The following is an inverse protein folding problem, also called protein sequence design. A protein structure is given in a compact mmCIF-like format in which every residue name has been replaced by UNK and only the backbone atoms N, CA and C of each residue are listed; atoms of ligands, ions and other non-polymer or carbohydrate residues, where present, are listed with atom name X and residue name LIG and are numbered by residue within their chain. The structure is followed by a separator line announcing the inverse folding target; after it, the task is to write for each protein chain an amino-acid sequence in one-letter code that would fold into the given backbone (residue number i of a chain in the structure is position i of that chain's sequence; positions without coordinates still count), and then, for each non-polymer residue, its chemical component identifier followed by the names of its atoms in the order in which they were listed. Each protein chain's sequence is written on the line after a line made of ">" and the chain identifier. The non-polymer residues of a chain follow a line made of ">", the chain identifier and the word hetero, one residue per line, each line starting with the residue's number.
data_IF_467853402457
#
_entry.id   IF_467853402457
#
_cell.length_a   1.000
_cell.length_b   1.000
_cell.length_c   1.000
_cell.angle_alpha   90.00
_cell.angle_beta   90.00
_cell.angle_gamma   90.00
#
_symmetry.space_group_name_H-M   'P 1'
#
loop_
_entity.id
_entity.type
_entity.pdbx_description
1 polymer ?
#
# COMPACT_ATOMS: atom_id res chain seq x y z
N UNK A 1 5.21 -25.13 7.66
CA UNK A 1 5.49 -24.13 8.09
C UNK A 1 5.90 -23.06 6.97
N UNK A 2 5.48 -22.55 6.66
CA UNK A 2 5.69 -20.93 5.19
C UNK A 2 7.09 -20.37 5.91
N UNK A 3 7.05 -20.37 7.22
CA UNK A 3 8.24 -18.90 8.00
C UNK A 3 9.52 -19.15 7.42
N UNK A 4 9.98 -20.59 7.93
CA UNK A 4 11.73 -20.74 7.74
C UNK A 4 12.11 -20.83 5.56
N UNK A 5 10.81 -20.54 4.67
CA UNK A 5 10.86 -20.45 3.67
C UNK A 5 11.11 -18.97 3.20
N UNK A 6 10.15 -18.23 4.46
CA UNK A 6 9.93 -16.55 4.08
C UNK A 6 11.08 -16.22 4.45
N UNK A 7 11.67 -16.68 5.63
CA UNK A 7 13.19 -16.07 6.34
C UNK A 7 14.19 -16.34 5.65
N UNK A 8 13.94 -17.51 4.43
CA UNK A 8 15.46 -17.72 3.58
C UNK A 8 15.20 -16.81 2.49
N UNK A 9 14.16 -16.54 2.03
CA UNK A 9 13.64 -15.90 0.76
C UNK A 9 14.24 -13.97 1.31
N UNK A 10 13.76 -13.81 2.08
CA UNK A 10 14.04 -12.16 2.69
C UNK A 10 15.65 -12.13 3.05
N UNK A 11 16.34 -13.17 3.67
CA UNK A 11 17.82 -13.07 3.96
C UNK A 11 18.71 -13.33 2.40
N UNK A 12 18.09 -14.09 1.67
CA UNK A 12 18.58 -14.52 -0.04
C UNK A 12 18.08 -12.77 -0.69
N UNK A 13 17.60 -11.89 -0.07
CA UNK A 13 17.27 -10.87 -1.18
C UNK A 13 18.37 -9.61 -0.21
N UNK A 14 18.70 -10.14 0.62
CA UNK A 14 19.93 -9.22 1.40
C UNK A 14 18.93 -8.13 2.79
N UNK A 15 17.88 -8.40 3.07
CA UNK A 15 16.64 -7.28 3.31
C UNK A 15 17.29 -8.38 5.21
N UNK A 16 17.01 -9.45 5.53
CA UNK A 16 17.48 -10.27 7.07
C UNK A 16 18.93 -10.66 6.76
N UNK A 17 19.27 -10.76 8.03
CA UNK A 17 20.61 -11.42 8.13
C UNK A 17 20.93 -12.87 7.38
N UNK A 18 22.48 -12.91 6.84
CA UNK A 18 22.34 -13.80 5.81
C UNK A 18 22.98 -15.11 6.78
N UNK A 19 22.84 -15.33 7.76
CA UNK A 19 22.64 -16.84 8.33
C UNK A 19 21.46 -17.26 8.34
N UNK A 20 20.59 -16.77 7.55
CA UNK A 20 19.36 -17.18 7.36
C UNK A 20 19.17 -18.37 6.31
N UNK A 21 20.26 -17.48 5.79
CA UNK A 21 20.47 -17.95 3.70
C UNK A 21 21.27 -19.35 3.82
N UNK A 22 21.42 -19.76 5.10
CA UNK A 22 22.03 -21.04 4.91
C UNK A 22 20.99 -22.77 4.89
N UNK A 23 21.49 -22.27 3.87
CA UNK A 23 20.99 -24.16 3.73
C UNK A 23 21.60 -25.69 3.96
N UNK A 24 21.61 -26.48 4.38
CA UNK A 24 21.97 -27.55 4.65
C UNK A 24 22.04 -28.91 3.80
N UNK A 25 22.99 -28.82 3.51
CA UNK A 25 22.98 -29.92 2.12
C UNK A 25 22.86 -31.14 1.75
N UNK A 26 22.75 -31.83 2.70
CA UNK A 26 21.95 -33.11 2.82
C UNK A 26 20.33 -32.90 2.59
N UNK A 27 19.95 -31.80 3.51
CA UNK A 27 18.50 -31.97 3.51
C UNK A 27 18.04 -30.75 2.41
N UNK A 28 18.64 -29.85 1.91
CA UNK A 28 18.05 -29.08 1.18
C UNK A 28 16.98 -27.99 1.88
N UNK A 29 17.18 -27.83 3.49
CA UNK A 29 16.18 -27.16 4.05
C UNK A 29 16.81 -26.01 5.31
N UNK A 30 16.31 -24.95 4.93
CA UNK A 30 17.15 -24.11 6.02
C UNK A 30 16.94 -24.16 7.23
N UNK A 31 17.52 -25.28 7.70
CA UNK A 31 17.92 -25.96 9.24
C UNK A 31 17.82 -24.93 10.19
N UNK A 32 18.89 -24.10 10.45
CA UNK A 32 19.04 -22.59 11.35
C UNK A 32 17.94 -22.05 11.15
N UNK A 33 17.15 -21.25 10.12
CA UNK A 33 15.83 -19.99 10.04
C UNK A 33 14.71 -21.11 10.83
N UNK A 34 14.76 -22.24 10.68
CA UNK A 34 13.58 -23.30 11.30
C UNK A 34 14.18 -23.47 13.13
N UNK A 35 15.32 -24.06 13.30
CA UNK A 35 15.40 -24.09 15.09
C UNK A 35 15.15 -22.73 15.36
N UNK A 36 15.63 -21.54 14.51
CA UNK A 36 15.62 -20.25 15.53
C UNK A 36 14.40 -19.79 15.58
N UNK A 37 13.36 -19.92 14.56
CA UNK A 37 11.94 -20.16 14.57
C UNK A 37 10.95 -20.65 15.80
N UNK A 38 11.70 -21.72 15.86
CA UNK A 38 11.02 -22.96 16.14
C UNK A 38 11.30 -22.44 17.97
N UNK A 39 12.61 -22.27 18.52
CA UNK A 39 13.22 -21.58 19.94
C UNK A 39 12.36 -20.35 20.22
N UNK A 40 12.26 -19.25 19.06
CA UNK A 40 12.12 -18.17 19.10
C UNK A 40 10.18 -18.18 19.38
N UNK A 41 9.30 -18.93 18.86
CA UNK A 41 8.03 -19.82 19.21
C UNK A 41 7.81 -20.17 20.40
N UNK A 42 8.81 -21.06 20.83
CA UNK A 42 8.23 -21.47 21.79
C UNK A 42 8.96 -20.95 23.32
N UNK A 43 9.52 -20.23 23.07
CA UNK A 43 9.86 -18.68 23.99
C UNK A 43 8.50 -18.09 24.34
N UNK A 44 8.01 -17.44 23.20
CA UNK A 44 6.71 -16.92 23.30
C UNK A 44 5.71 -17.64 23.47
N UNK A 45 5.20 -19.14 23.66
CA UNK A 45 4.70 -19.86 24.24
C UNK A 45 4.61 -19.89 25.90
N UNK A 46 5.97 -19.67 26.00
CA UNK A 46 5.82 -19.90 27.69
C UNK A 46 5.46 -18.73 27.77
N UNK A 47 5.82 -17.86 27.96
CA UNK A 47 5.66 -16.50 28.39
C UNK A 47 4.10 -15.74 27.67
N UNK A 48 3.65 -16.04 26.98
CA UNK A 48 2.35 -15.60 26.63
C UNK A 48 1.29 -16.38 26.74
N UNK A 49 0.10 -15.78 27.18
CA UNK A 49 -1.28 -16.79 27.13
C UNK A 49 -1.56 -16.73 25.77
N UNK A 50 -2.80 -17.70 25.73
CA UNK A 50 -2.80 -18.48 24.45
C UNK A 50 -4.26 -16.95 23.65
N UNK A 51 -4.86 -16.42 24.27
CA UNK A 51 -5.95 -15.35 23.67
C UNK A 51 -4.51 -13.62 23.41
N UNK A 52 -3.84 -14.03 24.25
CA UNK A 52 -2.81 -12.57 24.08
C UNK A 52 -2.05 -13.01 22.77
N UNK A 53 -1.92 -14.42 22.43
CA UNK A 53 -0.77 -14.65 21.39
C UNK A 53 -1.71 -15.31 20.47
N UNK A 54 -2.99 -15.16 20.12
CA UNK A 54 -3.75 -15.35 19.38
C UNK A 54 -4.03 -13.60 18.40
N UNK A 55 -4.18 -13.04 19.86
CA UNK A 55 -4.45 -11.74 19.62
C UNK A 55 -3.22 -10.59 18.90
N UNK A 56 -1.84 -11.20 19.12
CA UNK A 56 -0.90 -11.00 18.15
C UNK A 56 -0.40 -11.75 16.84
N UNK A 57 -1.10 -12.79 16.99
CA UNK A 57 -1.21 -13.79 15.26
C UNK A 57 -1.97 -12.20 14.62
N UNK A 58 -3.05 -12.27 15.00
CA UNK A 58 -4.46 -11.81 14.45
C UNK A 58 -3.99 -10.29 14.02
N UNK A 59 -3.81 -9.40 14.71
CA UNK A 59 -3.42 -8.32 14.60
C UNK A 59 -2.31 -7.99 13.39
N UNK A 60 -1.39 -8.76 13.16
CA UNK A 60 -0.24 -9.30 12.14
C UNK A 60 -1.21 -9.47 11.18
N UNK A 61 -2.11 -10.48 11.03
CA UNK A 61 -2.85 -10.90 9.76
C UNK A 61 -3.45 -9.84 9.06
N UNK A 62 -4.49 -9.20 10.20
CA UNK A 62 -5.26 -8.24 9.84
C UNK A 62 -4.30 -7.09 8.94
N UNK A 63 -3.17 -6.50 9.79
CA UNK A 63 -2.17 -5.53 8.70
C UNK A 63 -1.87 -5.86 7.63
N UNK A 64 -1.35 -7.06 7.60
CA UNK A 64 -0.73 -7.77 5.89
C UNK A 64 -1.79 -7.48 5.23
N UNK A 65 -3.23 -8.36 5.31
CA UNK A 65 -4.49 -7.70 4.71
C UNK A 65 -4.11 -6.51 4.20
N UNK A 66 -4.83 -5.48 5.27
CA UNK A 66 -4.46 -4.05 4.84
C UNK A 66 -3.32 -3.51 4.11
N UNK A 67 -2.18 -3.72 4.46
CA UNK A 67 -1.06 -3.27 3.40
C UNK A 67 -1.21 -3.72 1.89
N UNK A 68 -1.41 -5.33 1.75
CA UNK A 68 -1.42 -6.29 0.45
C UNK A 68 -3.57 -5.33 -0.72
N UNK A 69 -3.98 -5.40 0.08
CA UNK A 69 -4.98 -4.34 -0.18
C UNK A 69 -4.61 -2.82 -0.74
N UNK A 70 -3.64 -2.11 0.31
CA UNK A 70 -3.48 -0.63 -0.23
C UNK A 70 -2.65 -0.82 -0.73
N UNK A 71 -1.97 -2.23 -1.85
CA UNK A 71 -0.99 -2.09 -2.72
C UNK A 71 -1.15 -2.15 -3.94
N UNK A 72 -2.48 -2.96 -4.15
CA UNK A 72 -3.26 -3.52 -5.17
C UNK A 72 -4.18 -2.19 -5.42
N UNK A 73 -4.41 -0.98 -4.93
CA UNK A 73 -4.93 0.23 -5.22
C UNK A 73 -4.51 0.54 -5.65
N UNK A 74 -3.09 1.00 -4.96
CA UNK A 74 -2.03 2.09 -5.24
C UNK A 74 -1.38 1.54 -6.96
N UNK A 75 -1.18 -0.15 -7.23
CA UNK A 75 -0.70 -0.72 -8.67
C UNK A 75 -1.78 -0.06 -9.33
N UNK A 76 -3.23 -0.15 -8.93
CA UNK A 76 -4.34 -0.08 -10.14
C UNK A 76 -4.41 1.39 -10.45
N UNK A 77 -3.96 2.28 -9.92
CA UNK A 77 -3.97 3.53 -9.94
C UNK A 77 -2.87 4.36 -10.55
N UNK A 78 -1.47 3.49 -10.21
CA UNK A 78 -0.25 4.20 -11.19
C UNK A 78 -0.24 3.74 -12.53
N UNK A 79 0.36 5.10 -12.84
CA UNK A 79 0.73 5.34 -14.42
C UNK A 79 1.21 4.05 -14.66
N UNK A 80 0.92 2.83 -15.72
CA UNK A 80 2.17 1.91 -16.19
C UNK A 80 3.34 2.11 -17.20
N UNK A 81 3.65 3.42 -17.51
CA UNK A 81 4.07 4.24 -18.12
C UNK A 81 5.00 5.51 -17.53
N UNK A 82 5.88 5.40 -16.93
CA UNK A 82 6.19 6.08 -16.24
C UNK A 82 7.40 7.24 -16.92
N UNK A 83 8.24 6.43 -18.05
CA UNK A 83 8.49 7.06 -19.21
C UNK A 83 9.54 6.17 -19.98
N UNK A 84 8.48 5.92 -20.76
CA UNK A 84 8.66 4.73 -22.58
C UNK A 84 7.73 5.27 -23.33
N UNK A 85 8.09 5.96 -24.19
CA UNK A 85 7.15 6.49 -25.65
C UNK A 85 6.61 7.52 -25.33
N UNK A 86 6.64 8.56 -25.75
CA UNK A 86 6.15 9.63 -26.37
C UNK A 86 5.34 9.31 -27.66
N UNK A 87 4.29 9.20 -27.71
CA UNK A 87 3.29 8.36 -29.09
C UNK A 87 3.32 9.72 -29.40
N UNK A 88 3.46 10.57 -30.14
CA UNK A 88 3.35 11.89 -31.01
C UNK A 88 1.58 12.11 -31.04
N UNK A 89 1.24 12.71 -30.49
CA UNK A 89 -0.01 12.69 -30.70
C UNK A 89 -0.60 13.62 -31.70
N UNK A 90 -1.40 12.49 -32.50
CA UNK A 90 -2.48 12.75 -33.99
C UNK A 90 -3.30 14.22 -33.51
N UNK A 91 -2.37 14.65 -33.94
CA UNK A 91 -3.23 16.54 -34.33
C UNK A 91 -4.70 16.16 -34.75
N UNK A 92 -5.70 16.71 -34.22
CA UNK A 92 -6.93 16.67 -34.64
C UNK A 92 -7.53 18.55 -34.35
N UNK A 93 -7.40 18.92 -35.64
CA UNK A 93 -8.02 20.39 -35.95
C UNK A 93 -9.06 20.83 -35.23
N UNK A 94 -9.48 21.75 -34.72
CA UNK A 94 -10.45 22.76 -35.03
C UNK A 94 -12.34 22.82 -34.83
N UNK A 95 -12.30 23.62 -33.40
CA UNK A 95 -13.66 24.23 -33.59
C UNK A 95 -14.21 24.78 -33.00
N UNK A 96 -14.32 25.92 -32.75
CA UNK A 96 -14.45 27.42 -32.01
C UNK A 96 -15.70 27.52 -31.12
N UNK A 97 -15.51 27.92 -29.91
CA UNK A 97 -16.43 28.42 -29.52
C UNK A 97 -16.14 29.15 -28.24
N UNK A 98 -16.41 30.35 -27.75
CA UNK A 98 -15.39 31.44 -26.87
C UNK A 98 -16.66 31.45 -25.87
N UNK A 99 -15.87 31.98 -24.80
CA UNK A 99 -16.83 32.80 -23.01
C UNK A 99 -16.32 31.90 -21.97
N UNK A 100 -16.22 32.32 -20.68
CA UNK A 100 -15.44 33.29 -20.21
C UNK A 100 -14.62 33.08 -18.96
N UNK A 101 -13.41 33.73 -18.59
CA UNK A 101 -12.70 32.99 -17.98
C UNK A 101 -12.66 33.58 -16.19
N UNK A 102 -13.87 33.93 -15.40
CA UNK A 102 -14.06 34.05 -14.01
C UNK A 102 -14.53 33.11 -13.28
N UNK A 103 -15.33 32.43 -13.75
CA UNK A 103 -16.21 30.69 -12.97
C UNK A 103 -15.48 29.74 -12.86
N UNK A 104 -14.72 29.19 -13.48
CA UNK A 104 -14.00 28.45 -13.64
C UNK A 104 -13.06 27.70 -12.83
N UNK A 105 -12.49 28.34 -12.38
CA UNK A 105 -11.60 27.83 -11.45
C UNK A 105 -11.88 26.32 -10.25
N UNK A 106 -13.13 26.72 -9.46
CA UNK A 106 -13.85 25.60 -8.77
C UNK A 106 -14.26 24.54 -9.23
N UNK A 107 -15.06 24.85 -10.43
CA UNK A 107 -15.85 24.07 -11.49
C UNK A 107 -14.84 23.44 -11.66
N UNK A 108 -13.98 23.44 -12.60
CA UNK A 108 -12.97 22.66 -13.52
C UNK A 108 -12.17 21.96 -12.10
N UNK A 109 -11.65 22.12 -11.27
CA UNK A 109 -11.44 21.10 -10.49
C UNK A 109 -12.34 20.26 -9.55
N UNK A 110 -13.88 20.26 -9.58
CA UNK A 110 -14.44 19.19 -9.45
C UNK A 110 -14.53 18.61 -10.71
N UNK A 111 -15.14 19.11 -11.74
CA UNK A 111 -14.96 17.90 -13.14
C UNK A 111 -13.75 16.89 -12.87
N UNK A 112 -12.61 17.34 -12.49
CA UNK A 112 -11.47 17.11 -12.69
C UNK A 112 -11.35 15.63 -11.37
N UNK A 113 -12.05 15.75 -10.02
CA UNK A 113 -12.24 15.03 -9.15
C UNK A 113 -12.84 13.93 -9.65
N UNK A 114 -14.26 14.20 -9.94
CA UNK A 114 -15.18 13.51 -10.85
C UNK A 114 -15.37 12.58 -11.92
N UNK A 115 -13.70 13.15 -12.63
CA UNK A 115 -14.01 12.38 -14.13
C UNK A 115 -15.01 12.41 -14.82
N UNK A 116 -15.16 13.61 -14.86
CA UNK A 116 -16.25 14.30 -15.44
C UNK A 116 -15.67 13.78 -17.02
N UNK A 117 -14.53 14.39 -17.27
CA UNK A 117 -14.09 14.24 -18.92
C UNK A 117 -14.01 12.71 -19.43
N UNK A 118 -13.87 11.85 -18.58
CA UNK A 118 -14.17 10.05 -19.32
C UNK A 118 -12.56 9.90 -19.34
N UNK A 119 -11.34 10.21 -18.92
CA UNK A 119 -10.02 10.44 -19.88
C UNK A 119 -9.86 8.65 -19.72
N UNK A 120 -9.24 8.49 -20.64
CA UNK A 120 -9.05 6.80 -20.68
C UNK A 120 -7.76 6.36 -20.10
N UNK A 121 -6.59 7.31 -19.90
CA UNK A 121 -5.49 6.98 -19.09
C UNK A 121 -5.60 7.72 -18.23
N UNK A 122 -4.27 7.28 -17.35
CA UNK A 122 -4.36 7.97 -15.91
C UNK A 122 -2.77 9.32 -16.57
N UNK A 123 -3.40 10.51 -16.20
CA UNK A 123 -2.17 11.60 -16.15
C UNK A 123 -1.83 11.31 -14.69
N UNK A 124 -0.69 12.33 -14.78
CA UNK A 124 -0.05 12.93 -13.49
C UNK A 124 -0.86 13.49 -12.63
N UNK A 125 -1.94 14.04 -12.65
CA UNK A 125 -3.10 15.12 -12.21
C UNK A 125 -3.71 13.78 -11.57
N UNK A 126 -4.85 12.86 -12.44
CA UNK A 126 -5.56 12.21 -12.21
C UNK A 126 -5.03 10.80 -11.06
N UNK A 127 -3.66 10.11 -11.31
CA UNK A 127 -2.75 9.45 -10.89
C UNK A 127 -3.05 10.28 -8.76
N UNK A 128 -2.38 11.75 -9.02
CA UNK A 128 -2.05 12.54 -7.50
C UNK A 128 -3.79 12.10 -7.13
N UNK A 129 -4.80 12.70 -8.24
CA UNK A 129 -5.93 12.64 -7.41
C UNK A 129 -6.54 11.45 -6.90
N UNK A 130 -6.33 9.93 -7.58
CA UNK A 130 -6.54 8.80 -6.83
C UNK A 130 -5.82 8.39 -5.85
N UNK A 131 -4.50 8.61 -5.64
CA UNK A 131 -3.60 8.63 -4.19
C UNK A 131 -4.15 9.44 -3.25
N UNK A 132 -4.40 10.47 -3.43
CA UNK A 132 -5.37 11.77 -2.65
C UNK A 132 -6.74 10.96 -1.26
N UNK A 133 -7.49 10.37 -2.78
CA UNK A 133 -8.67 9.88 -2.67
C UNK A 133 -8.72 8.40 -1.75
N UNK A 134 -7.47 7.98 -1.83
CA UNK A 134 -7.05 6.80 -1.56
C UNK A 134 -6.65 6.59 -0.20
N UNK A 135 -6.03 8.05 0.33
CA UNK A 135 -5.22 8.25 1.42
C UNK A 135 -6.17 8.85 2.20
N UNK A 136 -7.45 9.43 1.74
CA UNK A 136 -8.35 10.02 2.22
C UNK A 136 -9.18 9.28 2.64
N UNK A 137 -9.69 8.08 2.10
CA UNK A 137 -10.37 7.24 2.27
C UNK A 137 -9.53 5.99 3.91
N UNK A 138 -8.22 6.00 3.82
CA UNK A 138 -8.19 5.20 5.06
C UNK A 138 -7.77 5.83 5.97
N UNK A 139 -7.49 7.48 5.79
CA UNK A 139 -8.07 8.00 6.87
C UNK A 139 -9.63 8.71 7.24
N UNK A 140 -10.50 8.17 6.47
CA UNK A 140 -12.18 8.05 7.41
C UNK A 140 -12.55 6.94 7.24
N UNK A 141 -12.10 5.93 7.12
CA UNK A 141 -11.92 4.33 7.57
C UNK A 141 -11.45 4.17 8.29
N UNK A 142 -10.57 4.67 9.11
CA UNK A 142 -9.73 4.67 10.22
C UNK A 142 -10.78 5.08 11.62
N UNK A 143 -10.78 6.71 10.58
CA UNK A 143 -11.89 7.55 11.75
C UNK A 143 -13.32 6.87 12.10
N UNK A 144 -14.01 6.41 10.96
CA UNK A 144 -15.13 5.18 11.31
C UNK A 144 -15.31 4.43 12.17
N UNK A 145 -14.39 3.60 11.64
CA UNK A 145 -13.71 2.36 12.43
C UNK A 145 -13.85 2.94 14.09
N UNK A 146 -13.05 3.90 14.41
CA UNK A 146 -12.95 4.16 15.80
C UNK A 146 -14.27 4.67 16.49
N UNK A 147 -15.08 5.65 15.76
CA UNK A 147 -16.53 5.89 16.31
C UNK A 147 -17.53 4.93 16.39
N UNK A 148 -17.60 3.70 15.30
CA UNK A 148 -18.07 2.74 15.40
C UNK A 148 -18.06 1.58 16.76
N UNK A 149 -16.92 1.69 17.53
CA UNK A 149 -15.85 1.22 18.40
C UNK A 149 -16.65 1.84 19.64
N UNK A 150 -16.35 3.00 19.88
CA UNK A 150 -16.89 4.07 20.85
C UNK A 150 -18.54 4.07 21.06
N UNK A 151 -19.12 3.74 20.02
CA UNK A 151 -20.34 4.21 20.04
C UNK A 151 -21.09 3.18 20.32
N UNK A 152 -20.67 1.82 20.09
CA UNK A 152 -21.48 1.00 19.82
C UNK A 152 -23.06 0.78 20.86
N UNK A 153 -22.32 0.88 22.66
CA UNK A 153 -23.59 0.82 23.34
C UNK A 153 -24.50 2.39 22.93
N UNK A 154 -24.18 3.38 22.48
CA UNK A 154 -25.48 4.44 21.98
C UNK A 154 -25.79 3.87 21.11
N UNK A 155 -25.49 3.57 20.25
CA UNK A 155 -26.15 2.93 18.96
C UNK A 155 -27.52 1.68 19.44
N UNK A 156 -27.09 0.53 20.17
CA UNK A 156 -27.49 -0.32 21.04
C UNK A 156 -28.80 0.36 21.27
N UNK A 157 -28.57 1.25 21.69
CA UNK A 157 -29.79 2.11 22.52
C UNK A 157 -30.68 3.28 21.68
N UNK A 158 -30.62 3.01 20.86
CA UNK A 158 -31.26 3.82 19.45
C UNK A 158 -31.29 5.34 19.48
N UNK A 159 -29.90 5.81 20.36
CA UNK A 159 -29.65 7.13 20.18
C UNK A 159 -29.33 8.12 18.62
N UNK A 160 -30.11 8.64 18.45
CA UNK A 160 -30.29 9.54 17.42
C UNK A 160 -28.93 10.20 16.40
N UNK A 161 -27.81 10.58 18.10
CA UNK A 161 -26.86 11.65 17.30
C UNK A 161 -25.77 10.61 16.81
N UNK A 162 -25.86 9.55 17.77
CA UNK A 162 -24.69 7.87 17.42
C UNK A 162 -25.13 7.38 15.82
N UNK A 163 -26.26 7.46 15.74
CA UNK A 163 -27.00 6.96 14.11
C UNK A 163 -26.46 8.00 13.31
N UNK A 164 -26.90 9.36 13.42
CA UNK A 164 -26.68 10.29 12.40
C UNK A 164 -25.26 10.55 12.36
N UNK A 165 -24.19 10.60 13.23
CA UNK A 165 -22.49 10.58 12.85
C UNK A 165 -22.34 9.64 12.09
N UNK A 166 -22.87 8.28 12.62
CA UNK A 166 -22.10 6.92 11.70
C UNK A 166 -22.30 6.94 10.10
N UNK A 167 -24.23 7.48 10.23
CA UNK A 167 -24.35 7.64 8.88
C UNK A 167 -23.57 8.31 8.18
N UNK A 168 -23.19 9.41 8.17
CA UNK A 168 -22.19 10.92 8.25
C UNK A 168 -21.28 10.63 7.46
N UNK A 169 -20.37 9.89 8.35
CA UNK A 169 -19.24 9.03 7.78
C UNK A 169 -19.05 8.08 6.46
N UNK A 170 -20.18 7.06 7.13
CA UNK A 170 -20.37 6.08 5.95
C UNK A 170 -21.06 6.58 4.63
N UNK A 171 -21.58 7.42 4.47
CA UNK A 171 -21.90 8.22 3.33
C UNK A 171 -21.04 9.24 2.50
N UNK A 172 -19.96 10.06 3.23
CA UNK A 172 -18.82 10.33 3.15
C UNK A 172 -17.62 9.24 2.50
N UNK A 173 -17.48 8.01 3.20
CA UNK A 173 -16.85 6.68 2.91
C UNK A 173 -17.86 6.48 1.33
N UNK A 174 -18.50 5.89 1.14
CA UNK A 174 -19.24 5.57 -0.20
C UNK A 174 -18.87 6.63 -1.09
N UNK A 175 -19.00 8.17 -1.27
CA UNK A 175 -18.49 9.21 -2.02
C UNK A 175 -17.27 9.01 -2.32
N UNK A 176 -15.88 8.89 -1.64
CA UNK A 176 -14.86 8.92 -1.72
C UNK A 176 -14.61 7.33 -2.46
N UNK A 177 -15.52 6.26 -2.03
CA UNK A 177 -15.60 5.20 -3.01
C UNK A 177 -15.80 4.80 -4.46
N UNK A 178 -16.90 6.11 -5.05
CA UNK A 178 -17.40 6.36 -5.91
C UNK A 178 -16.79 6.99 -6.77
N UNK A 179 -15.69 8.77 -6.07
CA UNK A 179 -15.10 9.35 -6.84
C UNK A 179 -13.76 7.73 -7.40
N UNK A 180 -13.83 6.83 -6.50
CA UNK A 180 -12.30 6.26 -7.08
C UNK A 180 -12.71 5.09 -7.89
N UNK A 181 -14.13 4.68 -7.74
CA UNK A 181 -14.83 4.05 -8.91
C UNK A 181 -14.90 4.77 -10.16
N UNK A 182 -15.25 6.02 -10.65
CA UNK A 182 -14.85 6.74 -11.52
C UNK A 182 -13.54 7.14 -11.79
N UNK A 183 -12.39 7.20 -11.27
CA UNK A 183 -11.01 7.57 -11.84
C UNK A 183 -11.10 6.48 -12.48
N UNK A 184 -9.91 6.46 -13.63
CA UNK A 184 -9.07 5.81 -14.59
C UNK A 184 -8.39 4.69 -14.08
N UNK A 185 -8.38 3.53 -14.22
CA UNK A 185 -8.05 2.43 -13.91
C UNK A 185 -6.63 2.09 -15.10
N UNK A 186 -5.54 1.73 -14.51
CA UNK A 186 -4.86 1.12 -15.12
C UNK A 186 -5.33 -0.18 -16.03
N UNK A 187 -5.23 -0.22 -16.78
CA UNK A 187 -5.48 -1.54 -17.93
C UNK A 187 -4.14 -2.26 -18.32
N UNK A 188 -4.00 -3.20 -17.31
CA UNK A 188 -2.99 -4.26 -17.13
C UNK A 188 -3.95 -5.47 -17.98
N UNK A 189 -3.42 -5.99 -19.10
CA UNK A 189 -4.05 -7.55 -19.70
C UNK A 189 -3.48 -8.66 -18.63
N UNK A 190 -4.00 -8.71 -17.53
CA UNK A 190 -4.51 -9.63 -16.76
C UNK A 190 -5.35 -10.96 -17.42
N UNK A 191 -4.38 -12.27 -17.55
CA UNK A 191 -5.13 -13.27 -18.01
C UNK A 191 -6.47 -13.39 -16.91
N UNK A 192 -6.17 -13.32 -15.65
CA UNK A 192 -7.45 -13.05 -14.65
C UNK A 192 -7.66 -11.54 -14.19
N UNK A 193 -9.25 -11.58 -14.46
CA UNK A 193 -9.54 -10.15 -14.03
C UNK A 193 -10.38 -10.52 -13.07
N UNK A 194 -10.13 -9.74 -11.42
CA UNK A 194 -11.38 -10.03 -10.84
C UNK A 194 -12.10 -9.03 -11.06
N UNK A 195 -13.87 -9.06 -11.06
CA UNK A 195 -14.66 -8.64 -11.48
C UNK A 195 -15.17 -7.17 -10.80
N UNK A 196 -14.62 -7.13 -9.40
CA UNK A 196 -15.19 -5.89 -8.12
C UNK A 196 -14.00 -4.82 -8.07
N UNK A 197 -13.53 -5.04 -8.82
CA UNK A 197 -12.36 -3.64 -8.94
C UNK A 197 -12.43 -2.43 -8.40
N UNK A 198 -12.82 -1.61 -7.91
CA UNK A 198 -11.97 -1.16 -6.59
C UNK A 198 -12.57 -1.44 -4.81
N UNK A 199 -13.75 -2.17 -5.55
CA UNK A 199 -14.92 -2.12 -4.07
C UNK A 199 -14.46 -3.37 -3.15
N UNK A 200 -13.95 -4.25 -3.64
CA UNK A 200 -13.54 -5.58 -2.69
C UNK A 200 -12.16 -5.23 -2.25
N UNK A 201 -10.86 -4.06 -2.57
CA UNK A 201 -10.10 -3.99 -1.81
C UNK A 201 -10.41 -3.13 -0.53
N UNK A 202 -11.18 -2.32 -0.93
CA UNK A 202 -11.11 -1.39 0.03
C UNK A 202 -12.57 -1.79 1.01
N UNK A 203 -13.42 -2.34 0.76
CA UNK A 203 -13.92 -3.49 1.78
C UNK A 203 -13.75 -3.97 2.86
N UNK A 204 -12.40 -4.87 2.58
CA UNK A 204 -11.01 -5.32 3.40
C UNK A 204 -10.64 -4.42 3.90
N UNK A 205 -10.33 -3.23 3.58
CA UNK A 205 -9.60 -2.41 4.32
C UNK A 205 -10.68 -2.19 5.68
N UNK A 206 -11.68 -1.70 5.43
CA UNK A 206 -12.75 -1.04 6.41
C UNK A 206 -13.22 -2.10 7.25
N UNK A 207 -13.41 -3.29 6.61
CA UNK A 207 -13.09 -4.96 7.70
C UNK A 207 -12.31 -5.29 8.86
N UNK A 208 -10.99 -5.08 8.48
CA UNK A 208 -9.64 -5.14 9.10
C UNK A 208 -9.30 -4.12 10.10
N UNK A 209 -9.33 -3.13 9.29
CA UNK A 209 -9.41 -1.74 10.01
C UNK A 209 -10.53 -1.97 11.42
N UNK A 210 -11.98 -2.01 11.01
CA UNK A 210 -12.93 -2.20 12.44
C UNK A 210 -12.83 -3.43 13.53
N UNK A 211 -11.86 -4.78 12.87
CA UNK A 211 -11.48 -6.26 13.90
C UNK A 211 -10.37 -5.39 14.55
N UNK A 212 -9.43 -4.67 13.87
CA UNK A 212 -7.83 -3.96 14.38
C UNK A 212 -8.95 -2.90 15.69
N UNK A 213 -9.62 -1.99 15.80
CA UNK A 213 -10.63 -1.16 16.54
C UNK A 213 -10.76 -1.65 17.46
N UNK A 214 -11.64 -3.03 17.51
CA UNK A 214 -11.93 -4.17 18.67
C UNK A 214 -10.66 -4.54 18.95
N UNK A 215 -9.09 -4.53 18.88
CA UNK A 215 -8.44 -5.30 20.20
C UNK A 215 -7.99 -4.29 21.13
N UNK A 216 -7.53 -5.28 22.10
CA UNK A 216 -6.97 -4.41 23.17
C UNK A 216 -5.71 -3.63 23.23
N UNK A 217 -5.93 -2.74 23.46
CA UNK A 217 -4.39 -1.85 23.95
C UNK A 217 -3.22 -1.93 24.27
N UNK A 218 -3.63 -2.98 25.04
CA UNK A 218 -2.10 -3.83 25.31
C UNK A 218 -1.30 -4.66 23.84
N UNK A 219 -2.71 -5.09 22.95
CA UNK A 219 -2.10 -5.79 21.62
C UNK A 219 -1.22 -4.79 20.84
N UNK A 220 -1.96 -3.39 20.83
CA UNK A 220 -1.55 -2.39 19.85
C UNK A 220 -0.16 -2.19 20.65
N UNK A 221 0.21 -1.69 21.76
CA UNK A 221 1.59 -1.51 22.71
C UNK A 221 2.59 -2.38 21.97
N UNK A 222 1.90 -4.04 22.10
CA UNK A 222 3.16 -5.50 22.01
C UNK A 222 3.49 -4.97 19.93
N UNK A 223 2.58 -4.66 19.62
CA UNK A 223 2.58 -4.80 17.99
C UNK A 223 3.89 -3.79 17.77
N UNK A 224 3.56 -2.59 18.38
CA UNK A 224 3.82 -1.19 18.36
C UNK A 224 5.78 -1.61 18.52
N UNK A 225 6.22 -2.07 19.95
CA UNK A 225 7.24 -2.61 20.01
C UNK A 225 7.89 -3.38 19.21
N UNK A 226 7.13 -4.91 18.58
CA UNK A 226 7.61 -5.49 17.46
C UNK A 226 7.94 -4.59 16.10
N UNK A 227 6.90 -3.86 15.70
CA UNK A 227 7.16 -2.96 14.61
C UNK A 227 8.41 -2.09 14.50
N UNK A 228 8.46 -1.44 15.59
CA UNK A 228 9.66 -0.80 16.40
C UNK A 228 11.39 -1.21 16.14
N UNK A 229 11.32 -2.18 16.63
CA UNK A 229 12.44 -3.63 16.62
C UNK A 229 12.49 -3.93 15.09
N UNK A 230 11.78 -4.62 14.70
CA UNK A 230 11.79 -4.84 13.35
C UNK A 230 11.87 -3.28 12.56
N UNK A 231 11.51 -2.41 12.73
CA UNK A 231 12.33 -1.08 11.92
C UNK A 231 13.95 -0.97 12.07
N UNK A 232 14.24 -1.13 13.47
CA UNK A 232 15.74 -1.07 13.56
C UNK A 232 16.57 -1.66 12.89
N UNK A 233 16.32 -2.93 12.85
CA UNK A 233 16.73 -4.50 12.01
C UNK A 233 17.08 -4.08 10.06
N UNK A 234 15.97 -3.09 10.03
CA UNK A 234 15.27 -2.84 8.69
C UNK A 234 16.33 -1.78 8.54
N UNK A 235 16.64 -0.65 9.09
CA UNK A 235 17.47 0.56 9.39
C UNK A 235 19.10 0.18 9.24
N UNK A 236 19.47 -0.62 10.43
CA UNK A 236 20.57 -1.06 10.72
C UNK A 236 21.53 -1.92 10.00
N UNK A 237 20.37 -3.13 9.45
CA UNK A 237 20.72 -4.20 8.74
C UNK A 237 20.16 -4.33 7.05
N UNK A 238 18.91 -3.88 6.53
CA UNK A 238 18.31 -4.41 5.73
C UNK A 238 19.25 -3.31 4.61
N UNK A 239 18.76 -1.58 4.92
CA UNK A 239 19.46 -0.80 4.03
C UNK A 239 20.44 -1.01 3.15
N UNK A 240 21.72 -1.02 4.18
CA UNK A 240 23.36 -1.36 3.63
C UNK A 240 23.27 -2.32 3.22
N UNK A 241 22.61 -3.74 3.43
CA UNK A 241 22.60 -4.62 2.84
C UNK A 241 21.83 -5.06 1.79
N UNK A 242 20.80 -4.37 1.55
CA UNK A 242 20.08 -4.45 0.43
C UNK A 242 20.56 -4.54 -0.85
N UNK A 243 20.10 -5.93 -1.41
CA UNK A 243 21.13 -6.44 -3.06
C UNK A 243 20.32 -5.02 -4.02
N UNK A 244 18.91 -5.19 -4.19
CA UNK A 244 18.65 -4.31 -5.11
C UNK A 244 18.68 -2.80 -4.39
N UNK A 245 19.31 -2.07 -3.57
CA UNK A 245 20.12 -0.85 -3.25
C UNK A 245 21.48 -0.67 -3.61
N UNK A 246 21.84 -1.89 -3.42
CA UNK A 246 23.32 -2.04 -4.31
C UNK A 246 23.58 -2.23 -5.55
N UNK A 247 22.35 -2.54 -6.41
CA UNK A 247 22.12 -2.81 -7.99
C UNK A 247 21.77 -1.22 -8.30
N UNK A 248 20.98 -0.81 -7.46
CA UNK A 248 20.81 0.54 -7.75
C UNK A 248 21.67 1.40 -8.22
N UNK A 249 22.35 1.36 -7.07
CA UNK A 249 23.48 2.52 -6.81
C UNK A 249 24.91 1.96 -8.05
N UNK A 250 25.15 0.84 -8.61
CA UNK A 250 25.66 0.36 -9.40
C UNK A 250 25.17 0.89 -10.77
N UNK A 251 24.04 0.82 -11.33
CA UNK A 251 23.37 1.23 -12.50
C UNK A 251 23.08 2.84 -12.69
N UNK A 252 23.44 3.53 -11.32
CA UNK A 252 23.40 5.11 -11.36
C UNK A 252 24.72 5.61 -11.50
N UNK A 253 25.93 4.60 -11.15
CA UNK A 253 27.51 5.00 -11.17
C UNK A 253 27.78 4.37 -12.58
N UNK A 254 27.39 3.69 -13.17
CA UNK A 254 27.56 3.23 -14.84
C UNK A 254 26.74 4.29 -15.74
N UNK A 255 25.87 4.54 -15.92
CA UNK A 255 25.22 5.79 -16.38
C UNK A 255 25.95 6.96 -16.35
N UNK A 256 26.34 7.61 -15.50
CA UNK A 256 27.31 8.61 -14.85
C UNK A 256 28.30 8.30 -15.59
N UNK A 257 29.01 7.28 -15.60
CA UNK A 257 30.52 7.33 -16.33
C UNK A 257 29.81 7.16 -18.15
N UNK A 258 29.24 6.36 -17.97
CA UNK A 258 28.62 6.31 -20.11
C UNK A 258 28.09 8.04 -20.42
N UNK A 259 27.66 9.13 -19.79
CA UNK A 259 27.09 10.44 -20.01
C UNK A 259 28.67 11.10 -19.92
N UNK A 260 30.07 10.63 -19.16
CA UNK A 260 30.93 11.53 -18.91
C UNK A 260 31.83 11.34 -20.16
N UNK A 261 31.82 9.72 -20.60
CA UNK A 261 32.47 9.32 -21.71
C UNK A 261 32.04 9.97 -23.06
N UNK A 262 30.73 9.89 -23.39
CA UNK A 262 29.85 10.84 -24.39
C UNK A 262 30.16 12.03 -24.21
N UNK A 263 30.30 13.00 -23.39
CA UNK A 263 30.74 13.97 -23.15
C UNK A 263 31.94 14.70 -23.80
N UNK A 264 33.38 13.61 -23.30
CA UNK A 264 34.53 13.84 -24.17
C UNK A 264 34.53 13.62 -25.43
N UNK A 265 34.23 12.44 -26.02
CA UNK A 265 34.06 12.37 -27.23
C UNK A 265 33.54 13.41 -27.92
N UNK A 266 32.03 14.09 -27.59
CA UNK A 266 32.03 14.77 -28.35
C UNK A 266 32.63 16.41 -28.17
N UNK A 267 33.35 16.52 -26.78
CA UNK A 267 34.42 17.87 -26.97
C UNK A 267 35.39 17.94 -27.74
N UNK A 268 35.65 16.47 -28.43
CA UNK A 268 36.89 16.20 -29.88
C UNK A 268 36.62 16.31 -30.83
N UNK A 269 35.68 17.06 -30.79
CA UNK A 269 34.94 17.28 -32.38
C UNK A 269 35.26 18.67 -32.64
#
# INVERSE_FOLDING_TARGET
>A
FPLPRVLYAMAHDGILFDFFCLIHPSTQTPVLATLASGVFAGIMAALFNLDQLIDMMSIGTLLAYTIVAICVLVLRYRDPNPVMYEVPMVERSNGNSARPEIQASTISSLKDIFNLSMMKYPSRTSEMISYCALASYIVLAAVFCITLVNVEDFLANGTVWAITVVSVLALCMVIILLILHRQPQAQENLNFKVPLLPLIPCLSICINLYLMAKLDIHTWIRFGIWLFVGMLIYIFYSIPNSIEGIKAKQAKAESKSQNKSSTRENAKI
#
